data_IF_567554935424
#
_entry.id   IF_567554935424
#
_cell.length_a   1.000
_cell.length_b   1.000
_cell.length_c   1.000
_cell.angle_alpha   90.00
_cell.angle_beta   90.00
_cell.angle_gamma   90.00
#
_symmetry.space_group_name_H-M   'P 1'
#
loop_
_entity.id
_entity.type
_entity.pdbx_description
1 polymer ?
#
# COMPACT_ATOMS: atom_id res chain seq x y z
N UNK A 1 -3.91 21.16 -41.11
CA UNK A 1 -3.38 21.51 -40.18
C UNK A 1 -3.13 20.56 -39.52
N UNK A 2 -2.03 19.71 -39.31
CA UNK A 2 -1.70 18.36 -38.86
C UNK A 2 -1.33 18.87 -37.17
N UNK A 3 -3.22 18.69 -36.49
CA UNK A 3 -3.30 19.06 -35.23
C UNK A 3 -2.91 17.59 -34.38
N UNK A 4 -1.47 16.82 -34.28
CA UNK A 4 -1.21 15.80 -33.94
C UNK A 4 -0.25 15.87 -33.08
N UNK A 5 -0.06 15.69 -31.41
CA UNK A 5 1.05 15.82 -30.90
C UNK A 5 2.17 15.13 -31.18
N UNK A 6 3.51 15.55 -31.09
CA UNK A 6 4.55 15.37 -31.16
C UNK A 6 5.08 13.98 -30.38
N UNK A 7 5.74 12.78 -30.60
CA UNK A 7 5.78 12.05 -29.85
C UNK A 7 6.68 11.82 -28.74
N UNK A 8 7.70 12.98 -28.47
CA UNK A 8 7.80 13.42 -27.03
C UNK A 8 7.09 13.45 -26.35
N UNK A 9 5.97 14.68 -26.38
CA UNK A 9 4.40 14.74 -25.55
C UNK A 9 3.97 13.46 -25.31
N UNK A 10 4.35 12.21 -25.53
CA UNK A 10 3.29 11.57 -25.34
C UNK A 10 3.22 10.88 -23.38
N UNK A 11 2.02 11.23 -22.91
CA UNK A 11 2.36 11.28 -21.55
C UNK A 11 1.39 10.16 -20.95
N UNK A 12 1.52 9.19 -21.75
CA UNK A 12 1.09 7.79 -21.56
C UNK A 12 2.37 7.23 -21.01
N UNK A 13 3.30 7.46 -21.24
CA UNK A 13 4.68 6.40 -20.70
C UNK A 13 4.94 7.01 -19.49
N UNK A 14 4.43 8.09 -19.06
CA UNK A 14 4.89 8.99 -17.77
C UNK A 14 4.00 8.62 -16.50
N UNK A 15 5.18 8.22 -15.32
CA UNK A 15 4.44 7.89 -13.88
C UNK A 15 3.82 8.89 -13.63
N UNK A 16 2.93 9.12 -13.30
CA UNK A 16 2.22 10.29 -12.16
C UNK A 16 3.13 9.96 -10.87
N UNK A 17 3.55 11.50 -10.96
CA UNK A 17 4.52 11.43 -9.47
C UNK A 17 3.64 12.75 -8.76
N UNK A 18 3.23 12.72 -7.28
CA UNK A 18 2.96 14.04 -6.95
C UNK A 18 3.88 15.18 -6.48
N UNK A 19 3.42 16.06 -6.79
CA UNK A 19 4.81 17.30 -6.94
C UNK A 19 3.84 18.50 -5.46
N UNK A 20 4.51 18.56 -4.62
CA UNK A 20 3.94 19.79 -3.83
C UNK A 20 4.30 19.32 -2.14
N UNK A 21 4.72 20.63 -1.32
CA UNK A 21 4.89 20.77 1.01
C UNK A 21 3.62 19.73 0.46
N UNK A 22 3.85 18.63 1.44
CA UNK A 22 2.98 17.58 2.04
C UNK A 22 2.14 16.56 1.42
N UNK A 23 2.77 16.64 -0.10
CA UNK A 23 2.28 15.54 -0.94
C UNK A 23 2.87 14.44 -1.39
N UNK A 24 3.99 14.43 -0.41
CA UNK A 24 4.82 13.51 -0.75
C UNK A 24 4.53 11.69 -0.38
N UNK A 25 3.70 11.65 0.31
CA UNK A 25 3.32 10.24 0.69
C UNK A 25 1.62 10.13 0.31
N UNK A 26 1.38 8.65 -0.74
CA UNK A 26 0.21 8.35 -0.95
C UNK A 26 -0.77 7.92 0.12
N UNK A 27 -0.54 8.20 1.59
CA UNK A 27 -1.26 7.89 2.58
C UNK A 27 -0.28 7.32 4.00
N UNK A 28 -0.91 6.88 4.83
CA UNK A 28 -0.42 6.47 6.02
C UNK A 28 1.20 5.12 5.68
N UNK A 29 1.77 4.60 6.18
CA UNK A 29 3.23 3.85 6.34
C UNK A 29 2.80 2.49 5.58
N UNK A 30 3.55 2.47 4.05
CA UNK A 30 2.77 1.38 3.42
C UNK A 30 3.72 -0.19 3.58
N UNK A 31 2.72 -0.54 4.49
CA UNK A 31 3.54 -2.47 4.46
C UNK A 31 3.31 -3.51 3.49
N UNK A 32 4.56 -3.73 2.98
CA UNK A 32 4.69 -4.62 2.03
C UNK A 32 4.63 -6.13 2.34
N UNK A 33 3.35 -6.73 2.05
CA UNK A 33 3.10 -8.51 2.46
C UNK A 33 3.88 -8.85 1.74
N UNK A 34 4.51 -10.41 2.04
CA UNK A 34 4.95 -11.24 0.81
C UNK A 34 3.85 -12.04 -0.03
N UNK A 35 4.31 -12.65 -1.70
CA UNK A 35 3.16 -12.99 -2.16
C UNK A 35 2.56 -14.28 -1.49
N UNK A 36 2.98 -15.34 -1.40
CA UNK A 36 2.21 -16.14 -0.13
C UNK A 36 1.27 -15.82 0.70
N UNK A 37 1.44 -14.41 1.47
CA UNK A 37 0.80 -14.01 2.82
C UNK A 37 -0.21 -13.41 1.66
N UNK A 38 0.15 -12.44 0.61
CA UNK A 38 -1.25 -11.91 0.30
C UNK A 38 -2.33 -12.63 -0.25
N UNK A 39 -1.81 -14.15 -1.28
CA UNK A 39 -3.05 -15.32 -1.04
C UNK A 39 -3.77 -15.38 -0.63
N UNK A 40 -3.30 -15.32 1.02
CA UNK A 40 -4.29 -15.74 2.27
C UNK A 40 -5.57 -14.91 2.73
N UNK A 41 -4.90 -13.31 2.28
CA UNK A 41 -5.77 -11.97 2.86
C UNK A 41 -6.38 -10.99 1.69
N UNK A 42 -7.39 -11.25 1.15
CA UNK A 42 -8.31 -10.79 0.48
C UNK A 42 -8.06 -9.34 0.27
N UNK A 43 -8.30 -8.77 1.72
CA UNK A 43 -7.99 -7.31 2.06
C UNK A 43 -7.14 -6.79 3.21
N UNK A 44 -7.19 -5.21 2.87
CA UNK A 44 -6.39 -4.97 4.42
C UNK A 44 -6.88 -5.32 5.65
N UNK A 45 -8.63 -5.09 5.47
CA UNK A 45 -8.99 -5.30 7.04
C UNK A 45 -9.03 -6.78 7.48
N UNK A 46 -8.83 -8.16 6.59
CA UNK A 46 -8.89 -8.94 6.97
C UNK A 46 -7.55 -9.27 7.84
N UNK A 47 -6.20 -8.94 7.16
CA UNK A 47 -4.99 -8.88 7.55
C UNK A 47 -4.50 -7.91 8.98
N UNK A 48 -5.76 -6.72 8.92
CA UNK A 48 -5.36 -6.04 10.56
C UNK A 48 -6.69 -6.61 11.49
N UNK A 49 -7.35 -7.70 11.33
CA UNK A 49 -7.83 -7.91 12.45
C UNK A 49 -6.93 -9.77 12.46
N UNK A 50 -6.51 -10.26 11.93
CA UNK A 50 -5.18 -11.30 12.20
C UNK A 50 -4.19 -11.06 12.90
N UNK A 51 -3.27 -9.97 12.69
CA UNK A 51 -2.74 -9.11 13.40
C UNK A 51 -2.99 -8.32 14.92
N UNK A 52 -4.35 -8.14 15.02
CA UNK A 52 -4.80 -7.85 16.38
C UNK A 52 -5.32 -9.02 16.83
N UNK A 53 -5.68 -10.25 16.68
CA UNK A 53 -6.01 -11.31 17.47
C UNK A 53 -4.14 -11.74 17.73
N UNK A 54 -3.32 -11.68 17.20
CA UNK A 54 -2.06 -12.51 17.48
C UNK A 54 -1.80 -11.26 18.40
N UNK A 55 -2.03 -10.09 18.94
CA UNK A 55 -1.53 -9.32 19.82
C UNK A 55 -2.08 -9.47 20.68
N UNK A 56 -3.48 -9.56 20.89
CA UNK A 56 -4.46 -10.51 22.20
C UNK A 56 -3.59 -11.66 22.91
N UNK A 57 -3.78 -12.87 21.47
CA UNK A 57 -2.99 -13.83 22.38
C UNK A 57 -1.49 -13.85 23.00
N UNK A 58 -0.80 -12.47 22.43
CA UNK A 58 0.68 -12.69 22.93
C UNK A 58 0.31 -12.05 24.15
N UNK A 59 -0.48 -11.05 24.29
CA UNK A 59 -0.56 -10.28 25.61
C UNK A 59 -1.06 -11.09 26.72
N UNK A 60 -2.59 -11.67 26.32
CA UNK A 60 -2.70 -12.76 27.33
C UNK A 60 -2.06 -13.96 27.69
N UNK A 61 -1.20 -14.57 26.87
CA UNK A 61 0.48 -15.61 27.33
C UNK A 61 1.27 -14.78 28.25
N UNK A 62 1.83 -13.37 27.64
CA UNK A 62 2.58 -12.93 28.61
C UNK A 62 2.24 -12.37 29.91
N UNK A 63 0.79 -12.11 30.37
CA UNK A 63 -0.04 -11.80 31.66
C UNK A 63 0.38 -13.40 32.51
N UNK A 64 0.23 -14.43 31.52
CA UNK A 64 0.72 -15.64 32.19
C UNK A 64 1.94 -16.35 32.81
N UNK A 65 2.96 -15.60 32.70
CA UNK A 65 4.38 -15.70 33.05
C UNK A 65 4.43 -14.78 33.96
#
# INVERSE_FOLDING_TARGET
MEDELRDEYDLKRLKVRKMGVNRKKFGDTIIKLDADVADFFPNAESVNEALRFLIRIAQDNQAKV
#
